data_IF_595366418030
#
_entry.id   IF_595366418030
#
_cell.length_a   1.000
_cell.length_b   1.000
_cell.length_c   1.000
_cell.angle_alpha   90.00
_cell.angle_beta   90.00
_cell.angle_gamma   90.00
#
_symmetry.space_group_name_H-M   'P 1'
#
loop_
_entity.id
_entity.type
_entity.pdbx_description
1 polymer ?
#
# COMPACT_ATOMS: atom_id res chain seq x y z
N UNK A 1 -4.53 -14.69 -17.16
CA UNK A 1 -5.41 -13.50 -15.68
C UNK A 1 -6.91 -13.53 -15.96
N UNK A 2 -7.58 -13.75 -17.07
CA UNK A 2 -9.32 -14.19 -17.13
C UNK A 2 -9.71 -15.66 -17.18
N UNK A 3 -8.81 -16.13 -17.29
CA UNK A 3 -8.82 -17.74 -17.46
C UNK A 3 -8.11 -18.44 -15.90
N UNK A 4 -7.64 -17.60 -14.73
CA UNK A 4 -7.46 -17.87 -13.45
C UNK A 4 -8.44 -17.80 -12.64
N UNK A 5 -9.21 -17.44 -13.00
CA UNK A 5 -10.35 -17.03 -11.70
C UNK A 5 -10.07 -15.95 -10.82
N UNK A 6 -8.65 -15.46 -11.07
CA UNK A 6 -8.47 -13.68 -10.12
C UNK A 6 -8.57 -12.75 -10.98
N UNK A 7 -9.33 -12.30 -12.09
CA UNK A 7 -9.45 -11.17 -12.73
C UNK A 7 -10.75 -9.99 -11.78
N UNK A 8 -10.10 -8.99 -11.65
CA UNK A 8 -11.01 -7.95 -10.84
C UNK A 8 -11.95 -7.46 -11.75
N UNK A 9 -13.39 -7.15 -12.03
CA UNK A 9 -14.02 -6.64 -13.15
C UNK A 9 -13.80 -5.26 -12.89
N UNK A 10 -12.79 -4.52 -12.05
CA UNK A 10 -12.53 -3.17 -11.84
C UNK A 10 -11.84 -2.66 -13.45
N UNK A 11 -10.81 -3.81 -13.78
CA UNK A 11 -10.43 -3.91 -14.93
C UNK A 11 -11.36 -4.06 -16.78
N UNK A 12 -12.15 -4.00 -16.11
CA UNK A 12 -13.07 -4.44 -17.41
C UNK A 12 -13.19 -3.31 -18.94
N UNK A 13 -13.01 -1.90 -18.38
CA UNK A 13 -13.42 -0.79 -18.87
C UNK A 13 -11.96 -0.66 -19.35
N UNK A 14 -10.99 -0.64 -18.70
CA UNK A 14 -9.65 -0.68 -19.08
C UNK A 14 -9.15 -1.55 -20.47
N UNK A 15 -9.57 -3.09 -20.18
CA UNK A 15 -8.87 -4.09 -21.18
C UNK A 15 -9.55 -3.42 -22.46
N UNK A 16 -11.20 -3.30 -22.06
CA UNK A 16 -12.34 -3.15 -23.85
C UNK A 16 -11.65 -2.07 -23.96
N UNK A 17 -11.38 -0.81 -23.27
CA UNK A 17 -10.81 0.22 -23.83
C UNK A 17 -9.23 0.58 -24.63
N UNK A 18 -7.91 0.15 -23.98
CA UNK A 18 -6.59 -0.58 -24.05
C UNK A 18 -6.24 -1.71 -23.52
N UNK A 19 -6.55 -3.09 -24.77
CA UNK A 19 -6.31 -4.44 -24.20
C UNK A 19 -4.42 -4.34 -23.79
N UNK A 20 -3.92 -3.93 -25.21
CA UNK A 20 -2.68 -4.21 -24.94
C UNK A 20 -1.88 -3.78 -23.80
N UNK A 21 -2.09 -2.54 -23.07
CA UNK A 21 -1.53 -1.26 -22.02
C UNK A 21 -2.21 -2.50 -20.47
N UNK A 22 -3.69 -3.00 -21.03
CA UNK A 22 -3.96 -3.95 -19.95
C UNK A 22 -3.40 -5.15 -19.65
N UNK A 23 -2.78 -5.90 -20.56
CA UNK A 23 -2.17 -7.19 -20.57
C UNK A 23 -0.91 -6.89 -20.31
N UNK A 24 0.16 -5.27 -20.77
CA UNK A 24 1.41 -5.32 -20.48
C UNK A 24 1.37 -4.98 -18.64
N UNK A 25 0.18 -4.16 -18.60
CA UNK A 25 0.29 -3.58 -16.79
C UNK A 25 -0.08 -4.91 -15.73
N UNK A 26 -0.80 -6.07 -16.42
CA UNK A 26 -0.91 -6.88 -15.33
C UNK A 26 0.71 -8.03 -15.44
N UNK A 27 0.99 -7.75 -17.06
CA UNK A 27 2.21 -8.70 -17.06
C UNK A 27 3.13 -8.41 -15.85
N UNK A 28 3.47 -6.85 -15.92
CA UNK A 28 3.96 -6.10 -14.56
C UNK A 28 3.59 -6.27 -13.41
N UNK A 29 2.45 -6.61 -12.98
CA UNK A 29 2.32 -7.06 -11.61
C UNK A 29 2.26 -7.91 -11.16
N UNK A 30 2.61 -9.10 -12.39
CA UNK A 30 2.59 -10.36 -11.97
C UNK A 30 4.03 -11.03 -11.61
N UNK A 31 5.44 -9.88 -12.14
CA UNK A 31 6.70 -10.13 -11.66
C UNK A 31 6.93 -10.80 -10.40
N UNK A 32 6.64 -9.98 -8.92
CA UNK A 32 6.74 -10.56 -8.33
C UNK A 32 6.94 -11.93 -7.64
N UNK A 33 5.64 -12.50 -8.05
CA UNK A 33 5.03 -13.76 -8.53
C UNK A 33 5.88 -14.51 -9.04
N UNK A 34 5.70 -14.37 -9.90
CA UNK A 34 6.66 -14.85 -11.25
C UNK A 34 8.29 -15.35 -11.22
N UNK A 35 8.79 -13.93 -10.19
CA UNK A 35 9.91 -14.32 -10.40
C UNK A 35 10.43 -15.53 -9.06
N UNK A 36 9.65 -15.44 -8.19
CA UNK A 36 9.22 -16.72 -6.79
C UNK A 36 10.79 -16.27 -5.90
N UNK A 37 10.97 -14.66 -6.13
CA UNK A 37 12.19 -14.34 -4.98
C UNK A 37 11.49 -14.46 -3.53
N UNK A 38 9.66 -13.90 -3.53
CA UNK A 38 9.43 -13.84 -2.18
C UNK A 38 8.41 -15.11 -2.43
N UNK A 39 7.81 -15.54 -1.47
CA UNK A 39 6.78 -16.49 -1.45
C UNK A 39 5.53 -15.85 -1.64
N UNK A 40 4.63 -16.64 -2.19
CA UNK A 40 3.11 -15.99 -2.49
C UNK A 40 2.47 -15.36 -1.50
N UNK A 41 2.63 -16.19 0.22
CA UNK A 41 1.96 -15.08 1.56
C UNK A 41 2.48 -13.58 1.42
N UNK A 42 4.10 -13.69 1.50
CA UNK A 42 4.65 -12.50 1.50
C UNK A 42 3.99 -11.24 0.75
N UNK A 43 4.03 -12.04 -0.51
CA UNK A 43 3.69 -11.03 -1.49
C UNK A 43 2.24 -10.06 -1.50
N UNK A 44 1.63 -11.62 -1.02
CA UNK A 44 -0.38 -11.06 -0.27
C UNK A 44 0.00 -10.15 0.82
N UNK A 45 0.61 -10.47 1.89
CA UNK A 45 0.61 -8.98 2.99
C UNK A 45 1.58 -8.07 2.55
N UNK A 46 2.55 -8.05 1.88
CA UNK A 46 2.73 -6.38 1.28
C UNK A 46 2.22 -5.67 0.38
N UNK A 47 1.39 -7.04 -0.47
CA UNK A 47 -0.12 -5.96 -1.25
C UNK A 47 -1.01 -5.66 -0.66
N UNK A 48 -1.34 -6.09 1.33
CA UNK A 48 -2.64 -6.04 1.44
C UNK A 48 -1.67 -4.45 2.60
N UNK A 49 -0.53 -4.63 2.78
CA UNK A 49 0.41 -3.34 3.39
C UNK A 49 0.05 -1.97 2.58
N UNK A 50 0.39 -1.70 1.52
CA UNK A 50 0.56 -1.07 -0.11
C UNK A 50 -1.60 -0.47 0.66
N UNK A 51 -2.14 -1.31 0.39
CA UNK A 51 -3.59 -1.29 -0.03
C UNK A 51 -3.78 -0.07 1.34
N UNK A 52 -3.64 -0.81 2.12
CA UNK A 52 -3.93 -0.58 3.52
C UNK A 52 -3.90 0.90 4.22
N UNK A 53 -2.56 1.31 3.93
CA UNK A 53 -1.61 2.36 3.83
C UNK A 53 -2.19 3.51 4.04
N UNK A 54 -2.38 4.44 5.10
CA UNK A 54 -3.28 5.75 5.18
C UNK A 54 -3.21 6.68 4.05
N UNK A 55 -1.73 6.41 3.20
CA UNK A 55 -1.38 7.71 2.22
C UNK A 55 -2.48 6.95 0.41
N UNK A 56 -2.96 5.78 0.79
CA UNK A 56 -3.42 5.21 -0.41
C UNK A 56 -5.08 4.75 -0.18
N UNK A 57 -5.43 3.93 1.08
CA UNK A 57 -7.11 3.41 1.44
C UNK A 57 -7.53 2.49 0.29
N UNK A 58 -7.33 2.17 -0.61
CA UNK A 58 -7.94 1.27 -1.48
C UNK A 58 -8.56 0.10 -0.78
N UNK A 59 -9.82 0.22 -0.65
CA UNK A 59 -10.69 -0.53 0.07
C UNK A 59 -10.56 -1.64 -0.79
N UNK A 60 -11.16 -1.84 -1.96
CA UNK A 60 -10.90 -3.09 -2.79
C UNK A 60 -10.03 -4.45 -3.10
N UNK A 61 -8.66 -3.32 -3.19
CA UNK A 61 -7.15 -4.22 -3.11
C UNK A 61 -7.39 -5.00 -1.38
N UNK A 62 -7.21 -4.42 -0.62
CA UNK A 62 -7.62 -4.89 0.80
C UNK A 62 -8.05 -5.42 0.80
N UNK A 63 -9.53 -5.95 0.54
CA UNK A 63 -10.23 -6.92 0.63
C UNK A 63 -10.33 -8.31 -0.31
N UNK A 64 -9.58 -7.97 -1.39
CA UNK A 64 -8.84 -9.14 -2.69
C UNK A 64 -7.35 -9.63 -1.93
N UNK A 65 -6.70 -8.73 -1.47
CA UNK A 65 -5.22 -9.42 -1.10
C UNK A 65 -5.41 -10.16 0.42
N UNK A 66 -6.60 -9.75 1.69
CA UNK A 66 -7.00 -10.61 2.77
C UNK A 66 -7.50 -11.65 2.29
N UNK A 67 -8.40 -11.85 1.16
CA UNK A 67 -8.78 -13.18 0.66
C UNK A 67 -7.80 -14.53 -0.09
N UNK A 68 -7.19 -13.55 -0.65
CA UNK A 68 -6.19 -14.44 -1.28
C UNK A 68 -5.26 -15.03 -0.12
N UNK A 69 -4.32 -14.10 0.85
CA UNK A 69 -4.00 -14.40 1.82
C UNK A 69 -4.34 -15.50 2.67
N UNK A 70 -5.63 -15.51 2.85
CA UNK A 70 -6.34 -16.44 3.75
C UNK A 70 -6.52 -17.59 3.16
N UNK A 71 -6.43 -17.96 1.35
CA UNK A 71 -6.80 -18.79 0.65
C UNK A 71 -5.40 -19.71 0.26
N UNK A 72 -3.93 -19.01 1.08
CA UNK A 72 -2.87 -19.08 1.02
C UNK A 72 -2.37 -20.15 2.26
N UNK A 73 -3.36 -19.52 3.21
CA UNK A 73 -2.89 -20.65 4.25
C UNK A 73 -2.05 -19.12 5.50
N UNK A 74 -2.28 -17.73 5.03
CA UNK A 74 -1.71 -16.91 6.03
C UNK A 74 -2.77 -16.84 7.16
N UNK A 75 -2.49 -16.34 8.72
CA UNK A 75 -2.72 -16.51 9.75
C UNK A 75 -3.70 -15.04 9.79
N UNK A 76 -4.89 -15.01 10.65
CA UNK A 76 -5.01 -14.09 10.75
C UNK A 76 -4.56 -12.74 11.64
N UNK A 77 -3.66 -13.66 12.45
CA UNK A 77 -2.29 -12.50 13.21
C UNK A 77 -1.76 -11.70 12.51
N UNK A 78 -0.75 -12.87 11.64
CA UNK A 78 -0.03 -12.24 10.09
C UNK A 78 -0.87 -11.19 9.88
N UNK A 79 -2.45 -11.12 9.64
CA UNK A 79 -2.65 -9.92 8.58
C UNK A 79 -3.09 -8.88 9.86
N UNK A 80 -3.26 -9.25 10.66
CA UNK A 80 -3.64 -7.97 11.83
C UNK A 80 -2.28 -7.00 12.04
N UNK A 81 -1.33 -8.15 12.11
CA UNK A 81 0.32 -7.72 12.46
C UNK A 81 0.80 -6.26 10.94
N UNK A 82 0.29 -6.84 9.57
CA UNK A 82 0.33 -6.01 9.14
C UNK A 82 -0.78 -4.39 9.05
N UNK A 83 -1.66 -4.62 9.58
CA UNK A 83 -2.65 -3.71 9.45
C UNK A 83 -1.90 -2.54 10.35
N UNK A 84 -1.52 -3.60 11.99
CA UNK A 84 -0.95 -2.32 12.60
C UNK A 84 0.72 -1.70 12.47
N UNK A 85 1.31 -2.40 11.50
CA UNK A 85 1.82 -1.88 11.32
C UNK A 85 2.29 -0.48 10.13
N UNK A 86 0.80 -0.77 9.42
CA UNK A 86 0.67 0.66 8.46
C UNK A 86 0.11 1.54 9.40
N UNK A 87 -0.62 0.76 10.57
CA UNK A 87 -1.20 2.35 11.04
C UNK A 87 -0.26 3.15 11.71
N UNK A 88 1.22 3.25 12.06
CA UNK A 88 1.67 3.94 12.15
C UNK A 88 2.71 4.69 11.73
N UNK A 89 2.34 4.72 9.65
CA UNK A 89 2.40 6.02 9.14
C UNK A 89 2.23 7.80 9.29
N UNK A 90 1.35 7.47 10.40
CA UNK A 90 1.20 8.96 10.49
C UNK A 90 1.87 9.80 11.57
N UNK A 91 3.16 9.12 12.18
CA UNK A 91 4.15 9.67 13.14
C UNK A 91 4.86 10.26 12.28
N UNK A 92 5.30 10.18 10.45
CA UNK A 92 5.50 10.60 9.47
C UNK A 92 5.52 12.56 9.69
N UNK A 93 4.19 12.69 9.98
CA UNK A 93 3.81 14.11 10.52
C UNK A 93 4.54 14.58 11.22
N UNK A 94 4.52 13.99 12.40
CA UNK A 94 5.79 14.85 13.93
C UNK A 94 7.15 14.78 13.16
N UNK A 95 7.31 13.54 12.56
CA UNK A 95 8.69 13.77 11.81
C UNK A 95 9.54 14.69 11.21
N UNK A 96 8.32 15.61 10.31
CA UNK A 96 8.18 16.88 9.56
C UNK A 96 8.15 17.85 10.63
N UNK A 97 7.01 17.74 11.33
CA UNK A 97 6.12 19.09 12.01
C UNK A 97 7.00 19.32 13.04
N UNK A 98 7.62 18.54 14.09
CA UNK A 98 8.51 18.84 15.23
C UNK A 98 9.88 19.68 15.09
N UNK A 99 10.70 19.15 13.99
CA UNK A 99 11.66 19.92 13.73
C UNK A 99 11.14 21.40 13.17
N UNK A 100 10.40 21.50 12.38
CA UNK A 100 9.85 22.95 11.64
C UNK A 100 9.70 23.70 12.89
N UNK A 101 8.24 23.10 13.65
CA UNK A 101 8.22 24.13 14.91
C UNK A 101 9.10 24.54 15.74
N UNK A 102 10.16 23.73 16.14
CA UNK A 102 11.26 24.11 16.51
C UNK A 102 12.30 25.20 15.72
N UNK A 103 12.23 25.08 14.62
CA UNK A 103 12.96 26.53 13.63
C UNK A 103 11.93 27.70 13.91
N UNK A 104 10.49 27.31 13.77
CA UNK A 104 9.80 28.95 13.88
C UNK A 104 9.83 29.21 15.37
N UNK A 105 9.55 28.40 16.50
CA UNK A 105 9.78 28.62 17.73
C UNK A 105 11.16 29.79 18.16
N UNK A 106 12.17 29.38 17.20
CA UNK A 106 13.68 30.33 17.67
C UNK A 106 13.51 31.78 16.25
N UNK A 107 13.28 31.67 15.21
CA UNK A 107 12.71 32.85 14.76
C UNK A 107 11.53 33.36 15.17
N UNK A 108 10.68 33.16 16.13
CA UNK A 108 9.84 34.04 17.13
C UNK A 108 10.28 34.58 17.80
N UNK A 109 11.35 33.87 18.73
CA UNK A 109 11.81 34.40 20.01
C UNK A 109 12.62 35.70 19.38
N UNK A 110 13.43 35.04 18.39
CA UNK A 110 14.87 36.13 17.81
C UNK A 110 13.79 37.58 17.07
N UNK A 111 12.63 37.13 16.95
CA UNK A 111 11.90 38.40 16.18
C UNK A 111 11.71 39.21 17.31
N UNK A 112 10.66 38.76 18.42
CA UNK A 112 10.45 39.14 19.63
C UNK A 112 11.95 40.28 20.42
N UNK A 113 12.88 39.79 20.41
CA UNK A 113 13.97 40.24 21.24
C UNK A 113 14.29 41.70 20.48
N UNK A 114 14.32 41.59 18.71
CA UNK A 114 14.58 42.58 17.90
C UNK A 114 13.68 43.88 17.67
N UNK A 115 12.28 43.81 19.04
CA UNK A 115 11.47 44.99 18.62
C UNK A 115 11.13 45.46 20.33
#
# INVERSE_FOLDING_TARGET
MHQDGKWNPLWDKLSEWDPEWTEQFMAMNAIPIQRKVFTPQFVELLSIAIDAAATHLYAPGVRRHIRAALDLGVSRDEILAVLQMVSVLGIHACNLGVPILAEELDAHQARRAAS
#
